data_IF_227296822634
#
_entry.id   IF_227296822634
#
_cell.length_a   1.000
_cell.length_b   1.000
_cell.length_c   1.000
_cell.angle_alpha   90.00
_cell.angle_beta   90.00
_cell.angle_gamma   90.00
#
_symmetry.space_group_name_H-M   'P 1'
#
loop_
_entity.id
_entity.type
_entity.pdbx_description
1 polymer ?
#
# COMPACT_ATOMS: atom_id res chain seq x y z
N UNK A 1 -66.39 -18.43 -4.06
CA UNK A 1 -67.44 -18.14 -2.73
C UNK A 1 -66.90 -18.05 -1.61
N UNK A 2 -66.79 -16.86 -0.83
CA UNK A 2 -66.39 -16.98 0.88
C UNK A 2 -64.64 -16.52 0.19
N UNK A 3 -63.93 -15.39 0.68
CA UNK A 3 -63.93 -14.36 1.17
C UNK A 3 -64.44 -14.29 3.11
N UNK A 4 -63.16 -13.88 3.12
CA UNK A 4 -63.42 -13.59 4.70
C UNK A 4 -63.13 -14.19 6.07
N UNK A 5 -62.32 -13.43 7.18
CA UNK A 5 -61.80 -12.32 7.50
C UNK A 5 -61.43 -12.25 8.90
N UNK A 6 -60.66 -11.21 9.46
CA UNK A 6 -60.83 -10.70 10.99
C UNK A 6 -58.91 -10.84 11.27
N UNK A 7 -57.79 -10.79 11.87
CA UNK A 7 -58.00 -9.26 12.66
C UNK A 7 -58.48 -8.79 14.12
N UNK A 8 -57.27 -8.30 14.26
CA UNK A 8 -56.54 -7.19 15.56
C UNK A 8 -56.56 -8.21 17.21
N UNK A 9 -56.00 -7.78 18.19
CA UNK A 9 -55.90 -6.70 18.77
C UNK A 9 -54.55 -7.07 19.70
N UNK A 10 -54.29 -5.69 20.11
CA UNK A 10 -52.92 -5.60 21.05
C UNK A 10 -52.63 -5.70 22.47
N UNK A 11 -51.35 -6.69 22.96
CA UNK A 11 -50.85 -6.27 24.25
C UNK A 11 -49.40 -7.63 24.09
N UNK A 12 -48.70 -7.31 25.33
CA UNK A 12 -48.33 -6.40 26.80
C UNK A 12 -47.11 -6.49 26.79
N UNK A 13 -46.02 -5.80 26.95
CA UNK A 13 -44.86 -5.90 27.77
C UNK A 13 -44.75 -6.41 29.66
N UNK A 14 -44.10 -6.79 29.99
CA UNK A 14 -43.03 -6.12 30.44
C UNK A 14 -41.47 -6.62 30.64
N UNK A 15 -40.58 -5.85 30.90
CA UNK A 15 -38.91 -6.30 31.07
C UNK A 15 -39.06 -6.47 33.07
N UNK A 16 -38.34 -6.95 33.86
CA UNK A 16 -36.93 -6.35 34.65
C UNK A 16 -35.69 -7.39 34.11
N UNK A 17 -34.81 -6.69 35.62
CA UNK A 17 -34.27 -5.57 35.59
C UNK A 17 -32.85 -5.66 34.70
N UNK A 18 -32.03 -4.38 34.94
CA UNK A 18 -30.42 -4.57 35.55
C UNK A 18 -29.89 -3.78 36.55
N UNK A 19 -28.73 -4.57 37.11
CA UNK A 19 -28.18 -3.06 37.91
C UNK A 19 -27.03 -4.45 39.07
N UNK A 20 -26.01 -3.88 39.81
CA UNK A 20 -25.10 -3.34 38.70
C UNK A 20 -23.89 -3.15 39.85
N UNK A 21 -22.98 -2.10 39.41
CA UNK A 21 -21.92 -1.65 39.82
C UNK A 21 -20.23 -2.68 40.66
N UNK A 22 -19.48 -2.73 39.48
CA UNK A 22 -17.84 -1.91 39.56
C UNK A 22 -17.34 -2.30 41.15
N UNK A 23 -16.07 -3.09 40.51
CA UNK A 23 -14.68 -2.59 41.69
C UNK A 23 -13.25 -2.22 41.32
N UNK A 24 -12.60 -1.54 41.69
CA UNK A 24 -11.39 -0.97 40.60
C UNK A 24 -10.17 -1.69 41.57
N UNK A 25 -9.20 -2.35 40.87
CA UNK A 25 -8.18 -3.06 41.61
C UNK A 25 -6.70 -3.53 40.37
N UNK A 26 -5.80 -2.66 40.37
CA UNK A 26 -4.75 -3.07 40.17
C UNK A 26 -3.96 -3.98 38.93
N UNK A 27 -3.47 -3.57 38.12
CA UNK A 27 -2.16 -4.36 37.29
C UNK A 27 -1.30 -4.20 38.15
N UNK A 28 -0.02 -4.80 37.78
CA UNK A 28 1.32 -4.43 37.81
C UNK A 28 2.01 -3.58 36.86
N UNK A 29 2.38 -2.54 37.15
CA UNK A 29 4.07 -2.28 37.89
C UNK A 29 5.30 -2.67 36.70
N UNK A 30 5.73 -2.04 35.93
CA UNK A 30 7.00 -2.89 35.50
C UNK A 30 8.04 -3.09 36.31
N UNK A 31 8.76 -4.21 35.99
CA UNK A 31 10.08 -3.76 37.35
C UNK A 31 11.26 -3.39 36.26
N UNK A 32 11.94 -2.65 37.26
CA UNK A 32 13.14 -1.83 36.60
C UNK A 32 14.50 -2.48 36.87
N UNK A 33 14.98 -3.23 36.32
CA UNK A 33 16.22 -3.66 36.22
C UNK A 33 17.22 -2.92 36.16
N UNK A 34 17.35 -2.39 36.97
CA UNK A 34 19.15 -1.41 36.67
C UNK A 34 20.66 -2.18 37.17
N UNK A 35 21.04 -2.82 35.80
CA UNK A 35 22.32 -2.80 36.27
C UNK A 35 23.32 -1.60 35.87
N UNK A 36 24.62 -1.61 36.90
CA UNK A 36 25.33 -0.70 37.02
C UNK A 36 26.70 -1.41 37.06
N UNK A 37 27.97 -0.90 36.82
CA UNK A 37 29.05 -1.63 36.57
C UNK A 37 30.29 -1.65 35.68
N UNK A 38 31.42 -1.20 35.30
CA UNK A 38 32.17 -1.22 34.30
C UNK A 38 31.97 -0.83 33.01
N UNK A 39 32.85 0.14 32.28
CA UNK A 39 33.63 1.27 32.77
C UNK A 39 35.30 0.15 32.54
N UNK A 40 35.82 0.03 30.91
CA UNK A 40 36.66 0.20 30.56
C UNK A 40 37.95 0.63 29.27
N UNK A 41 38.72 1.33 29.25
CA UNK A 41 39.42 1.92 28.42
C UNK A 41 40.98 1.38 27.74
N UNK A 42 40.93 1.66 26.50
CA UNK A 42 42.32 1.96 25.98
C UNK A 42 42.87 0.87 24.91
N UNK A 43 42.94 1.55 23.75
CA UNK A 43 44.47 1.69 22.84
C UNK A 43 44.76 0.54 22.55
N UNK A 44 45.39 0.47 21.38
CA UNK A 44 46.68 -0.31 20.94
C UNK A 44 46.51 -1.45 19.89
N UNK A 45 46.89 -1.42 18.63
CA UNK A 45 47.92 -0.65 18.12
C UNK A 45 49.39 -1.03 17.52
N UNK A 46 49.89 -1.59 16.38
CA UNK A 46 50.99 -2.37 16.17
C UNK A 46 50.83 -3.05 15.06
N UNK A 47 51.69 -2.58 13.90
CA UNK A 47 52.26 -2.88 12.61
C UNK A 47 53.71 -3.24 12.32
N UNK A 48 53.74 -4.32 11.78
CA UNK A 48 55.39 -4.62 11.84
C UNK A 48 55.23 -4.92 10.13
N UNK A 49 56.31 -4.90 9.30
CA UNK A 49 57.45 -4.80 8.37
C UNK A 49 58.38 -5.87 8.27
N UNK A 50 58.68 -6.36 6.97
CA UNK A 50 60.02 -7.55 6.72
C UNK A 50 59.23 -8.75 6.21
N UNK A 51 60.36 -8.95 5.12
CA UNK A 51 61.44 -8.06 4.55
C UNK A 51 62.44 -9.05 3.84
N UNK A 52 63.04 -9.30 3.08
CA UNK A 52 64.24 -9.88 2.48
C UNK A 52 64.36 -11.46 1.99
N UNK A 53 64.20 -12.17 0.87
CA UNK A 53 65.38 -12.24 -0.22
C UNK A 53 66.80 -12.76 0.33
N UNK A 54 66.61 -14.38 -0.44
CA UNK A 54 68.00 -15.21 -0.68
C UNK A 54 67.64 -16.15 -1.76
N UNK A 55 67.99 -16.15 -3.01
CA UNK A 55 68.56 -17.65 -3.43
C UNK A 55 70.31 -17.28 -3.51
N UNK A 56 70.81 -18.44 -3.85
CA UNK A 56 71.38 -18.91 -5.24
C UNK A 56 71.58 -20.49 -5.40
N UNK A 57 72.34 -20.72 -6.98
CA UNK A 57 72.83 -21.37 -7.38
C UNK A 57 72.67 -23.17 -7.00
N UNK A 58 73.42 -24.03 -7.59
CA UNK A 58 74.44 -24.24 -8.79
C UNK A 58 74.01 -25.77 -8.98
N UNK A 59 74.35 -27.12 -10.39
CA UNK A 59 75.04 -26.84 -11.43
C UNK A 59 76.11 -27.85 -11.87
N UNK A 60 75.98 -28.82 -12.94
CA UNK A 60 75.51 -28.21 -14.49
C UNK A 60 76.34 -29.70 -15.65
N UNK A 61 75.11 -29.53 -16.72
CA UNK A 61 76.36 -30.86 -17.70
C UNK A 61 74.95 -32.21 -18.38
N UNK A 62 75.74 -33.15 -19.29
CA UNK A 62 76.50 -32.18 -20.48
C UNK A 62 76.80 -33.21 -21.67
N UNK A 63 77.03 -32.14 -22.86
CA UNK A 63 77.19 -32.87 -24.41
C UNK A 63 75.94 -33.43 -24.90
N UNK A 64 76.05 -33.52 -26.31
CA UNK A 64 77.37 -33.47 -27.65
C UNK A 64 75.98 -33.65 -28.81
N UNK A 65 75.74 -32.72 -29.69
CA UNK A 65 77.39 -32.21 -30.95
C UNK A 65 76.60 -30.83 -31.18
N UNK A 66 76.67 -30.12 -32.07
CA UNK A 66 78.00 -30.34 -33.51
C UNK A 66 77.36 -30.89 -34.56
N UNK A 67 77.09 -30.15 -35.77
CA UNK A 67 77.88 -29.31 -36.56
C UNK A 67 77.12 -29.33 -37.68
N UNK A 68 76.88 -28.40 -39.05
CA UNK A 68 77.87 -27.19 -38.81
C UNK A 68 77.08 -26.03 -40.00
N UNK A 69 77.69 -24.94 -40.55
CA UNK A 69 78.70 -24.43 -40.66
C UNK A 69 78.86 -23.29 -41.80
N UNK A 70 79.70 -22.20 -42.14
CA UNK A 70 79.41 -21.10 -42.87
C UNK A 70 78.15 -20.08 -42.79
N UNK A 71 77.83 -18.60 -43.71
CA UNK A 71 79.13 -18.04 -43.66
C UNK A 71 78.49 -16.75 -43.27
N UNK A 72 79.59 -15.59 -43.30
CA UNK A 72 78.89 -13.97 -42.75
C UNK A 72 79.94 -13.15 -44.14
N UNK A 73 79.01 -12.00 -43.75
CA UNK A 73 78.67 -10.90 -42.61
C UNK A 73 77.21 -9.80 -43.55
N UNK A 74 77.15 -9.05 -42.74
CA UNK A 74 76.64 -7.46 -42.98
C UNK A 74 75.85 -7.16 -44.05
N UNK A 75 74.18 -6.64 -42.60
CA UNK A 75 74.41 -5.29 -42.68
C UNK A 75 74.14 -3.94 -43.63
N UNK A 76 73.60 -3.06 -43.19
CA UNK A 76 71.77 -2.16 -42.94
C UNK A 76 71.06 -1.63 -43.95
N UNK A 77 70.18 -1.55 -44.08
CA UNK A 77 69.58 -0.20 -44.81
C UNK A 77 67.91 -0.01 -44.61
N UNK A 78 67.96 1.17 -44.04
CA UNK A 78 66.64 1.95 -43.63
C UNK A 78 64.94 1.78 -44.20
N UNK A 79 63.84 1.47 -43.51
CA UNK A 79 62.30 1.67 -43.82
C UNK A 79 62.12 2.59 -44.38
N UNK A 80 61.01 2.47 -45.01
CA UNK A 80 59.98 3.59 -45.76
C UNK A 80 58.56 3.65 -44.70
N UNK A 81 58.01 4.76 -44.86
CA UNK A 81 56.50 4.26 -44.52
C UNK A 81 55.36 3.54 -44.50
N UNK A 82 54.30 3.53 -43.91
CA UNK A 82 52.95 2.62 -44.69
C UNK A 82 52.11 3.63 -44.22
N UNK A 83 50.94 3.80 -44.87
CA UNK A 83 50.34 4.14 -44.75
C UNK A 83 49.09 4.58 -43.82
N UNK A 84 48.06 5.55 -43.10
CA UNK A 84 47.39 5.34 -42.20
C UNK A 84 46.17 4.87 -42.58
N UNK A 85 45.47 3.53 -42.10
CA UNK A 85 44.13 3.73 -42.35
C UNK A 85 43.12 3.86 -41.17
N UNK A 86 42.14 4.51 -41.36
CA UNK A 86 41.04 5.25 -40.28
C UNK A 86 40.79 3.71 -39.83
N UNK A 87 41.01 3.64 -38.63
CA UNK A 87 40.33 2.46 -37.31
C UNK A 87 39.24 2.99 -37.34
N UNK A 88 38.14 2.85 -37.69
CA UNK A 88 36.64 3.12 -37.29
C UNK A 88 36.00 2.27 -36.12
N UNK A 89 36.55 3.01 -34.84
CA UNK A 89 35.85 2.76 -33.39
C UNK A 89 34.06 2.96 -33.64
N UNK A 90 34.08 1.58 -34.36
CA UNK A 90 32.71 1.16 -34.25
C UNK A 90 32.15 0.99 -32.82
N UNK A 91 31.73 2.30 -32.27
CA UNK A 91 31.34 1.67 -30.65
C UNK A 91 29.72 0.73 -30.61
N UNK A 92 30.31 -0.62 -30.70
CA UNK A 92 29.27 -1.40 -30.06
C UNK A 92 28.81 -1.23 -28.35
N UNK A 93 27.40 -0.23 -28.81
CA UNK A 93 26.64 -0.43 -27.75
C UNK A 93 25.91 -1.75 -27.51
N UNK A 94 26.85 -2.77 -26.50
CA UNK A 94 26.19 -3.95 -26.26
C UNK A 94 24.85 -3.42 -25.76
N UNK A 95 23.53 -3.99 -26.94
CA UNK A 95 22.28 -3.76 -25.72
C UNK A 95 22.55 -4.94 -24.97
N UNK A 96 22.09 -4.50 -23.81
CA UNK A 96 21.83 -5.19 -22.27
C UNK A 96 20.91 -5.72 -22.23
N UNK A 97 20.55 -7.13 -22.53
CA UNK A 97 19.63 -7.92 -22.52
C UNK A 97 18.72 -7.88 -20.80
N UNK A 98 17.78 -7.87 -20.96
CA UNK A 98 16.75 -7.92 -19.71
C UNK A 98 17.10 -9.01 -18.81
N UNK A 99 18.18 -7.90 -17.37
CA UNK A 99 18.48 -8.92 -16.22
C UNK A 99 17.60 -9.65 -15.49
N UNK A 100 17.66 -10.94 -15.70
CA UNK A 100 16.72 -11.69 -14.38
C UNK A 100 17.48 -11.80 -13.15
N UNK A 101 17.35 -10.93 -12.18
CA UNK A 101 17.76 -11.04 -10.64
C UNK A 101 17.68 -12.01 -9.87
N UNK A 102 15.98 -12.51 -10.06
CA UNK A 102 15.51 -13.82 -9.06
C UNK A 102 14.45 -14.13 -9.77
N UNK A 103 14.40 -15.05 -10.07
CA UNK A 103 13.69 -16.26 -10.84
C UNK A 103 12.92 -17.67 -9.96
N UNK A 104 12.03 -18.00 -9.64
CA UNK A 104 11.81 -19.38 -8.69
C UNK A 104 10.71 -20.08 -9.58
N UNK A 105 10.53 -21.25 -9.74
CA UNK A 105 9.34 -22.25 -10.22
C UNK A 105 9.39 -23.59 -9.65
N UNK A 106 10.23 -23.84 -8.73
CA UNK A 106 10.04 -25.30 -7.91
C UNK A 106 10.15 -26.18 -8.94
N UNK A 107 10.06 -26.39 -10.20
CA UNK A 107 9.86 -27.77 -10.89
C UNK A 107 10.80 -28.62 -11.14
N UNK A 108 12.12 -28.42 -10.28
CA UNK A 108 13.57 -28.76 -9.89
C UNK A 108 13.02 -29.97 -8.74
N UNK A 109 12.26 -29.83 -8.23
CA UNK A 109 11.40 -30.87 -6.95
C UNK A 109 11.99 -30.58 -5.73
N UNK A 110 12.38 -31.00 -4.69
CA UNK A 110 12.63 -30.90 -3.19
C UNK A 110 14.34 -30.12 -3.33
N UNK A 111 14.66 -29.95 -4.11
CA UNK A 111 15.82 -29.24 -4.22
C UNK A 111 15.50 -27.54 -4.00
N UNK A 112 13.89 -26.76 -3.96
CA UNK A 112 13.77 -25.65 -3.54
C UNK A 112 14.31 -25.34 -2.35
N UNK A 113 14.68 -26.37 -0.87
CA UNK A 113 14.49 -26.55 0.43
C UNK A 113 16.64 -26.24 0.43
N UNK A 114 17.31 -25.76 -0.50
CA UNK A 114 18.42 -25.46 -0.76
C UNK A 114 18.71 -23.49 -1.27
N UNK A 115 17.28 -23.47 -2.20
CA UNK A 115 17.24 -22.00 -1.77
C UNK A 115 16.63 -21.10 -1.09
N UNK A 116 15.65 -21.36 -0.51
CA UNK A 116 14.94 -21.43 0.75
C UNK A 116 15.33 -21.75 2.21
N UNK A 117 15.20 -20.89 2.44
CA UNK A 117 15.36 -20.61 4.32
C UNK A 117 14.46 -20.39 5.32
N UNK A 118 13.93 -21.15 6.11
CA UNK A 118 13.06 -20.90 7.44
C UNK A 118 13.93 -20.27 8.31
N UNK A 119 13.19 -19.31 8.90
CA UNK A 119 13.23 -18.46 10.10
C UNK A 119 13.39 -19.20 11.20
N UNK A 120 14.32 -18.89 12.43
CA UNK A 120 14.54 -19.73 13.42
C UNK A 120 13.98 -18.65 14.86
N UNK A 121 13.59 -17.51 14.45
CA UNK A 121 13.32 -16.10 15.50
C UNK A 121 11.95 -16.46 16.28
N UNK A 122 11.18 -17.64 15.56
CA UNK A 122 10.03 -18.27 16.49
C UNK A 122 10.12 -20.11 16.15
N UNK A 123 10.15 -20.58 17.31
CA UNK A 123 10.00 -22.47 17.57
C UNK A 123 8.69 -22.81 16.40
N UNK A 124 7.82 -21.94 16.35
CA UNK A 124 6.17 -22.34 15.85
C UNK A 124 6.00 -21.65 14.76
N UNK A 125 6.50 -21.50 13.75
CA UNK A 125 6.45 -21.04 12.75
C UNK A 125 5.52 -22.25 11.45
N UNK A 126 4.52 -22.12 10.77
CA UNK A 126 4.04 -22.99 10.11
C UNK A 126 4.77 -23.21 9.06
N UNK A 127 5.06 -24.47 8.29
CA UNK A 127 5.88 -25.16 7.01
C UNK A 127 5.08 -25.02 5.83
N UNK A 128 6.09 -24.56 5.12
CA UNK A 128 5.65 -24.71 3.71
C UNK A 128 5.69 -26.18 2.80
N UNK A 129 5.09 -26.17 2.02
CA UNK A 129 4.89 -27.63 1.21
C UNK A 129 4.80 -27.56 -0.25
N UNK A 130 5.71 -28.14 -0.89
CA UNK A 130 5.84 -28.03 -2.67
C UNK A 130 4.35 -28.99 -3.08
N UNK A 131 3.76 -28.09 -3.57
CA UNK A 131 2.09 -28.74 -4.25
C UNK A 131 1.65 -28.02 -5.39
N UNK A 132 1.10 -28.73 -6.36
CA UNK A 132 0.26 -27.65 -7.48
C UNK A 132 -1.47 -27.71 -6.99
N UNK A 133 -1.63 -28.59 -5.42
CA UNK A 133 -2.91 -28.21 -5.14
C UNK A 133 -4.12 -29.36 -5.37
N UNK A 134 -4.95 -29.02 -4.63
CA UNK A 134 -6.52 -30.29 -4.99
C UNK A 134 -7.07 -29.71 -6.95
N UNK A 135 -6.33 -29.05 -7.45
CA UNK A 135 -6.78 -28.53 -8.55
C UNK A 135 -5.78 -27.48 -9.17
N UNK A 136 -5.05 -27.31 -10.87
CA UNK A 136 -4.46 -27.62 -11.33
C UNK A 136 -4.33 -27.22 -12.75
N UNK A 137 -3.94 -26.64 -13.86
CA UNK A 137 -3.95 -26.37 -15.08
C UNK A 137 -2.63 -27.46 -15.40
N UNK A 138 -1.51 -27.64 -14.78
CA UNK A 138 -0.21 -28.57 -14.48
C UNK A 138 0.06 -29.13 -13.62
N UNK A 139 0.13 -30.62 -13.45
CA UNK A 139 0.12 -31.28 -12.36
C UNK A 139 1.78 -30.98 -11.59
N UNK A 140 3.20 -30.72 -12.68
CA UNK A 140 3.93 -30.52 -12.81
C UNK A 140 4.72 -29.19 -12.67
N UNK A 141 3.58 -28.34 -13.51
CA UNK A 141 4.28 -26.94 -13.51
C UNK A 141 3.78 -26.23 -12.46
N UNK A 142 2.70 -26.26 -11.68
CA UNK A 142 1.85 -25.31 -11.13
C UNK A 142 1.74 -25.66 -9.25
N UNK A 143 3.42 -26.07 -9.18
CA UNK A 143 3.85 -26.75 -8.18
C UNK A 143 4.44 -25.65 -7.67
N UNK A 144 3.81 -25.20 -6.46
CA UNK A 144 4.49 -23.58 -5.47
C UNK A 144 4.68 -23.97 -4.49
N UNK A 145 4.81 -23.47 -3.58
CA UNK A 145 5.28 -23.60 -1.84
C UNK A 145 3.42 -23.43 -1.26
N UNK A 146 3.01 -24.10 -0.67
CA UNK A 146 1.65 -23.73 -0.21
C UNK A 146 1.90 -23.99 1.24
N UNK A 147 1.16 -22.96 1.79
CA UNK A 147 0.89 -23.04 3.26
C UNK A 147 0.37 -24.02 4.04
N UNK A 148 0.98 -25.05 5.10
CA UNK A 148 0.53 -26.04 5.27
C UNK A 148 -0.25 -26.17 6.52
N UNK A 149 -0.24 -25.32 7.56
CA UNK A 149 -1.11 -25.00 8.63
C UNK A 149 -1.80 -23.93 9.16
N UNK A 150 -2.90 -24.29 9.34
CA UNK A 150 -3.94 -23.43 10.37
C UNK A 150 -3.65 -22.37 11.62
N UNK A 151 -3.60 -21.03 11.29
CA UNK A 151 -3.54 -20.22 12.16
C UNK A 151 -1.72 -20.24 12.95
N UNK A 152 -1.19 -19.89 11.96
CA UNK A 152 0.50 -19.82 11.63
C UNK A 152 1.03 -18.47 11.01
N UNK A 153 1.71 -18.01 11.57
CA UNK A 153 3.33 -17.12 11.40
C UNK A 153 3.86 -17.72 10.41
N UNK A 154 4.46 -17.80 9.01
CA UNK A 154 4.94 -18.15 8.35
C UNK A 154 6.39 -17.22 7.72
N UNK A 155 7.82 -18.23 7.88
CA UNK A 155 8.79 -17.35 7.69
C UNK A 155 9.66 -17.96 6.87
N UNK A 156 9.41 -17.82 5.60
CA UNK A 156 10.59 -18.43 4.57
C UNK A 156 10.97 -17.49 3.69
N UNK A 157 12.41 -17.25 3.24
CA UNK A 157 13.31 -16.58 2.25
C UNK A 157 14.13 -17.12 1.81
N UNK A 158 13.93 -16.32 0.39
CA UNK A 158 15.40 -16.94 -0.77
C UNK A 158 16.54 -16.03 -0.63
N UNK A 159 17.52 -16.29 -1.11
CA UNK A 159 18.55 -15.03 -1.17
C UNK A 159 19.12 -15.42 -2.85
N UNK A 160 19.39 -14.14 -3.48
CA UNK A 160 20.06 -13.89 -4.85
C UNK A 160 20.68 -12.88 -4.53
N UNK A 161 21.73 -12.11 -5.76
CA UNK A 161 22.71 -11.74 -6.16
C UNK A 161 22.51 -10.36 -6.17
N UNK A 162 23.25 -9.74 -5.07
CA UNK A 162 22.33 -8.38 -4.49
C UNK A 162 22.83 -7.14 -5.58
N UNK A 163 21.52 -6.72 -5.72
CA UNK A 163 21.30 -5.26 -6.87
C UNK A 163 20.85 -4.01 -6.34
N UNK A 164 20.98 -3.18 -7.17
CA UNK A 164 20.34 -1.81 -6.85
C UNK A 164 19.64 -1.99 -7.60
N UNK A 165 17.83 -1.23 -8.17
CA UNK A 165 17.51 -0.48 -8.72
C UNK A 165 17.64 1.23 -9.52
N UNK A 166 18.47 1.31 -8.65
CA UNK A 166 18.92 2.74 -9.32
C UNK A 166 19.32 2.93 -10.68
N UNK A 167 18.60 4.02 -11.30
CA UNK A 167 18.82 4.16 -12.55
C UNK A 167 18.51 3.30 -13.56
N UNK A 168 17.07 2.32 -12.76
CA UNK A 168 16.87 1.11 -13.48
C UNK A 168 15.14 1.10 -13.03
N UNK A 169 14.35 0.59 -14.02
CA UNK A 169 13.28 0.04 -13.75
C UNK A 169 13.52 -1.50 -12.82
N UNK A 170 12.35 -1.62 -11.79
CA UNK A 170 12.19 -2.82 -10.49
C UNK A 170 10.87 -2.98 -11.11
N UNK A 171 11.25 -4.54 -11.45
CA UNK A 171 9.39 -5.25 -11.68
C UNK A 171 9.82 -6.13 -10.74
N UNK A 172 8.48 -6.74 -10.22
CA UNK A 172 8.74 -7.60 -9.17
C UNK A 172 7.60 -8.62 -9.55
N UNK A 173 7.24 -9.64 -9.46
CA UNK A 173 5.76 -10.63 -10.06
C UNK A 173 5.90 -11.83 -9.49
N UNK A 174 5.07 -12.47 -8.91
CA UNK A 174 5.01 -13.55 -8.56
C UNK A 174 3.41 -14.25 -8.34
N UNK A 175 2.66 -15.34 -8.72
CA UNK A 175 1.59 -15.93 -8.46
C UNK A 175 1.21 -16.68 -7.21
N UNK A 176 0.00 -16.32 -6.69
CA UNK A 176 -0.46 -16.50 -5.69
C UNK A 176 -1.98 -17.36 -5.84
N UNK A 177 -2.19 -18.35 -5.53
CA UNK A 177 -3.66 -19.02 -5.19
C UNK A 177 -4.06 -19.27 -3.95
N UNK A 178 -5.57 -18.43 -3.88
CA UNK A 178 -6.07 -19.12 -2.57
C UNK A 178 -7.18 -20.51 -2.67
N UNK A 179 -6.54 -21.22 -2.92
CA UNK A 179 -6.97 -22.86 -3.30
C UNK A 179 -8.39 -23.11 -1.97
N UNK A 180 -7.73 -22.64 -0.76
CA UNK A 180 -8.38 -22.86 0.33
C UNK A 180 -9.93 -22.39 0.85
N UNK A 181 -10.02 -20.66 -0.37
CA UNK A 181 -10.96 -20.30 0.33
C UNK A 181 -10.78 -19.07 1.64
N UNK A 182 -10.02 -18.80 1.20
CA UNK A 182 -9.03 -17.67 2.61
C UNK A 182 -10.28 -16.97 3.24
N UNK A 183 -9.86 -16.67 4.32
CA UNK A 183 -10.89 -15.63 4.99
C UNK A 183 -10.09 -14.88 6.11
N UNK A 184 -8.53 -15.12 6.61
CA UNK A 184 -7.94 -13.85 6.93
C UNK A 184 -6.55 -14.70 6.78
N UNK A 185 -5.71 -14.01 6.09
CA UNK A 185 -4.60 -14.29 6.05
C UNK A 185 -3.45 -13.36 4.64
N UNK A 186 -2.37 -12.75 4.72
CA UNK A 186 -1.38 -12.07 3.56
C UNK A 186 -0.91 -12.88 2.66
N UNK A 187 -0.96 -12.78 1.53
CA UNK A 187 -0.50 -13.11 0.24
C UNK A 187 0.75 -12.18 -0.43
N UNK A 188 1.39 -11.40 0.22
CA UNK A 188 2.41 -10.71 -0.23
C UNK A 188 3.87 -11.17 -0.14
N UNK A 189 4.41 -10.63 -0.69
CA UNK A 189 6.23 -10.77 -0.69
C UNK A 189 6.57 -9.41 0.15
N UNK A 190 7.93 -9.67 0.76
CA UNK A 190 8.42 -8.65 1.61
C UNK A 190 9.86 -8.65 0.56
N UNK A 191 10.64 -7.55 0.19
CA UNK A 191 11.74 -7.51 -0.54
C UNK A 191 12.64 -6.81 0.27
N UNK A 192 14.01 -7.15 0.90
CA UNK A 192 15.13 -6.86 1.33
C UNK A 192 16.50 -6.43 0.85
N UNK A 193 16.69 -5.50 2.19
CA UNK A 193 18.08 -5.53 1.51
C UNK A 193 19.27 -7.05 1.71
N UNK A 194 20.37 -6.88 1.42
CA UNK A 194 21.49 -7.88 1.25
C UNK A 194 22.06 -8.21 2.86
N UNK A 195 22.08 -7.25 3.58
CA UNK A 195 22.32 -7.36 4.99
C UNK A 195 21.46 -8.36 5.98
N UNK A 196 20.09 -8.77 5.98
CA UNK A 196 19.14 -9.22 5.84
C UNK A 196 19.70 -10.87 6.50
N UNK A 197 19.69 -11.39 7.77
CA UNK A 197 19.81 -12.44 8.24
C UNK A 197 18.69 -13.12 8.21
N UNK A 198 18.56 -14.28 7.43
CA UNK A 198 17.32 -14.85 6.74
C UNK A 198 16.96 -15.87 7.89
N UNK A 199 17.74 -16.70 9.31
CA UNK A 199 17.51 -17.09 10.14
C UNK A 199 17.01 -16.65 11.44
N UNK A 200 16.83 -15.05 11.30
CA UNK A 200 16.13 -14.37 11.95
C UNK A 200 14.95 -13.21 10.91
N UNK A 201 14.94 -13.74 10.16
CA UNK A 201 13.34 -13.26 9.47
C UNK A 201 12.20 -13.06 10.52
N UNK A 202 11.66 -11.74 10.54
CA UNK A 202 10.08 -12.00 11.21
C UNK A 202 9.18 -10.67 10.91
N UNK A 203 8.51 -10.28 11.53
CA UNK A 203 7.64 -9.12 11.45
C UNK A 203 7.87 -7.51 10.95
N UNK A 204 9.14 -7.43 11.84
CA UNK A 204 9.58 -6.27 12.64
C UNK A 204 10.71 -6.35 11.68
N UNK A 205 11.34 -6.69 10.83
CA UNK A 205 12.43 -6.68 10.22
C UNK A 205 12.44 -6.19 9.05
N UNK A 206 13.94 -4.87 8.66
CA UNK A 206 13.35 -3.91 8.17
C UNK A 206 13.56 -4.16 6.70
N UNK A 207 12.32 -4.35 6.38
CA UNK A 207 12.35 -4.55 4.49
C UNK A 207 12.73 -3.24 3.49
N UNK A 208 13.18 -3.74 2.34
CA UNK A 208 12.79 -1.93 1.22
C UNK A 208 11.03 -2.12 1.20
N UNK A 209 11.06 -2.87 0.65
CA UNK A 209 9.70 -3.02 -0.24
C UNK A 209 8.50 -4.26 0.74
N UNK A 210 7.13 -4.16 0.47
CA UNK A 210 6.39 -5.05 0.61
C UNK A 210 5.05 -4.81 -0.63
N UNK A 211 4.86 -5.69 -0.83
CA UNK A 211 4.13 -6.12 -2.21
C UNK A 211 2.77 -7.19 -2.51
N UNK A 212 1.72 -6.89 -2.50
CA UNK A 212 0.97 -8.23 -2.73
C UNK A 212 -0.53 -8.95 -1.98
N UNK A 213 -1.40 -9.42 -2.32
CA UNK A 213 -2.23 -9.50 -1.85
C UNK A 213 -2.45 -9.56 -0.18
N UNK A 214 -3.72 -8.99 0.64
CA UNK A 214 -3.84 -8.98 1.72
C UNK A 214 -5.41 -9.48 2.29
N UNK A 215 -6.35 -10.31 2.87
CA UNK A 215 -7.44 -10.53 3.08
C UNK A 215 -7.66 -10.80 4.67
N UNK A 216 -8.70 -10.08 4.83
CA UNK A 216 -8.84 -9.84 6.02
C UNK A 216 -10.62 -10.16 6.76
N UNK A 217 -11.33 -10.96 6.37
CA UNK A 217 -13.29 -10.68 6.54
C UNK A 217 -13.12 -10.03 5.46
N UNK A 218 -14.30 -9.38 5.42
CA UNK A 218 -15.30 -8.66 4.46
C UNK A 218 -14.57 -6.95 3.95
N UNK A 219 -13.95 -6.24 5.11
CA UNK A 219 -13.34 -5.15 5.32
C UNK A 219 -11.92 -5.02 4.94
N UNK A 220 -11.17 -6.27 4.32
CA UNK A 220 -9.45 -5.86 4.29
C UNK A 220 -9.46 -7.19 3.38
N UNK A 221 -9.30 -5.64 1.91
CA UNK A 221 -8.94 -7.38 0.24
C UNK A 221 -8.52 -6.31 -0.42
N UNK A 222 -7.27 -6.02 0.22
CA UNK A 222 -6.07 -4.74 -1.10
C UNK A 222 -5.25 -5.68 -0.65
N UNK A 223 -4.85 -4.89 -2.53
CA UNK A 223 -3.15 -5.25 -2.45
C UNK A 223 -2.53 -4.09 -1.59
N UNK A 224 -1.35 -4.51 -0.29
CA UNK A 224 0.07 -3.91 0.43
C UNK A 224 1.07 -3.35 -1.39
N UNK A 225 1.22 -2.40 -1.12
CA UNK A 225 2.36 -1.49 -2.17
C UNK A 225 2.59 -0.87 -0.71
N UNK A 226 3.64 -1.22 -0.19
CA UNK A 226 4.16 -0.33 1.16
C UNK A 226 5.75 -0.22 0.48
N UNK A 227 6.28 0.88 0.78
CA UNK A 227 7.74 1.39 0.30
C UNK A 227 8.29 2.06 1.78
N UNK A 228 9.62 1.59 2.47
CA UNK A 228 10.77 1.88 3.33
C UNK A 228 10.85 2.88 2.58
N UNK A 229 10.89 4.45 3.71
CA UNK A 229 11.45 5.67 3.30
C UNK A 229 11.85 6.20 4.77
N UNK A 230 13.17 6.85 4.59
CA UNK A 230 13.72 7.09 5.53
C UNK A 230 13.61 6.54 7.18
N UNK A 231 13.60 5.17 6.99
CA UNK A 231 12.87 4.08 8.43
C UNK A 231 11.74 4.22 8.96
N UNK A 232 10.86 4.50 7.83
CA UNK A 232 9.95 4.34 7.88
C UNK A 232 8.62 3.64 7.43
N UNK A 233 8.25 2.62 7.18
CA UNK A 233 7.25 2.03 5.83
C UNK A 233 6.09 2.93 5.62
N UNK A 234 5.98 3.26 4.72
CA UNK A 234 5.08 4.17 4.21
C UNK A 234 3.84 3.20 3.51
N UNK A 235 2.31 3.69 3.61
CA UNK A 235 1.42 2.74 2.84
C UNK A 235 0.88 3.39 1.95
N UNK A 236 0.41 2.94 0.41
CA UNK A 236 -0.38 3.31 -0.36
C UNK A 236 -1.04 3.99 -0.44
N UNK A 237 -1.82 5.23 -0.64
CA UNK A 237 -3.10 5.69 -0.33
C UNK A 237 -4.01 5.46 -0.84
N UNK A 238 -3.82 4.82 -1.76
CA UNK A 238 -4.80 4.38 -2.63
C UNK A 238 -5.47 2.88 -2.12
N UNK A 239 -6.76 2.61 -2.49
CA UNK A 239 -7.04 0.81 -1.99
C UNK A 239 -7.16 0.36 -3.52
N UNK A 240 -6.36 -0.19 -3.72
CA UNK A 240 -6.04 -1.69 -4.87
C UNK A 240 -6.69 -2.70 -4.53
N UNK A 241 -8.38 -3.18 -4.83
CA UNK A 241 -8.63 -3.84 -4.79
C UNK A 241 -7.89 -5.23 -5.18
N UNK A 242 -7.65 -6.27 -3.92
CA UNK A 242 -7.15 -7.72 -4.39
C UNK A 242 -8.35 -8.67 -4.87
N UNK A 243 -7.48 -9.69 -5.75
CA UNK A 243 -8.55 -10.83 -6.13
C UNK A 243 -9.06 -12.12 -4.73
N UNK A 244 -10.13 -12.83 -4.61
CA UNK A 244 -10.59 -12.26 -3.62
C UNK A 244 -11.21 -14.64 -3.97
N UNK A 245 -11.16 -15.00 -4.86
CA UNK A 245 -11.54 -16.56 -5.27
C UNK A 245 -10.45 -17.74 -5.25
N UNK A 246 -10.73 -18.42 -5.64
CA UNK A 246 -9.57 -20.02 -5.32
C UNK A 246 -8.83 -20.25 -6.74
N UNK A 247 -9.12 -18.99 -7.71
CA UNK A 247 -7.71 -19.32 -8.78
C UNK A 247 -6.64 -18.64 -8.53
N UNK A 248 -5.62 -19.22 -9.23
CA UNK A 248 -4.30 -18.64 -9.35
C UNK A 248 -4.38 -17.24 -9.69
N UNK A 249 -3.86 -16.16 -9.31
CA UNK A 249 -3.85 -14.91 -9.92
C UNK A 249 -1.79 -14.17 -9.86
N UNK A 250 -1.67 -13.40 -10.72
CA UNK A 250 -0.45 -13.14 -10.83
C UNK A 250 -0.58 -11.57 -10.23
N UNK A 251 0.15 -11.60 -9.39
CA UNK A 251 0.43 -10.07 -9.30
C UNK A 251 2.29 -9.27 -9.50
N UNK A 252 2.35 -8.33 -10.58
CA UNK A 252 3.21 -7.55 -10.55
C UNK A 252 2.80 -5.54 -10.15
N UNK A 253 4.33 -5.53 -9.68
CA UNK A 253 4.65 -4.12 -9.16
C UNK A 253 5.65 -3.87 -10.20
N UNK A 254 5.62 -2.48 -11.11
CA UNK A 254 6.56 -1.73 -11.70
C UNK A 254 7.09 -0.90 -11.08
N UNK A 255 8.18 -0.28 -10.89
CA UNK A 255 8.85 1.14 -10.32
C UNK A 255 9.63 1.58 -10.69
N UNK A 256 9.59 2.68 -11.97
CA UNK A 256 10.62 3.39 -12.49
C UNK A 256 11.13 4.46 -11.93
N UNK A 257 12.24 4.63 -12.99
CA UNK A 257 13.39 6.26 -12.47
C UNK A 257 12.79 7.05 -12.33
N UNK A 258 11.78 7.65 -12.88
CA UNK A 258 11.37 8.57 -13.20
C UNK A 258 10.15 9.20 -12.14
N UNK A 259 10.14 8.16 -10.52
CA UNK A 259 9.28 8.11 -9.61
C UNK A 259 7.54 7.99 -10.20
N UNK A 260 7.61 6.77 -10.91
CA UNK A 260 6.39 6.40 -11.37
C UNK A 260 6.05 5.26 -10.84
N UNK A 261 5.00 4.10 -10.66
CA UNK A 261 4.52 3.12 -10.48
C UNK A 261 4.11 2.57 -11.38
N UNK A 262 3.84 1.36 -11.51
CA UNK A 262 2.03 0.53 -12.28
C UNK A 262 2.38 -0.45 -11.37
N UNK A 263 0.97 -0.97 -10.97
CA UNK A 263 0.55 -2.06 -10.22
C UNK A 263 -0.40 -2.67 -11.70
N UNK A 264 0.13 -4.07 -11.97
CA UNK A 264 -0.86 -4.94 -12.98
C UNK A 264 -1.45 -6.54 -11.73
N UNK A 265 -2.53 -6.88 -12.35
CA UNK A 265 -3.44 -8.40 -11.67
C UNK A 265 -3.47 -8.78 -13.03
N UNK A 266 -3.16 -10.10 -13.00
CA UNK A 266 -3.90 -10.72 -14.38
C UNK A 266 -2.98 -10.56 -15.78
N UNK A 267 -2.02 -10.12 -15.29
CA UNK A 267 -1.14 -8.78 -16.73
C UNK A 267 -2.01 -7.99 -16.94
N UNK A 268 -3.36 -7.55 -16.42
CA UNK A 268 -4.26 -6.15 -16.78
C UNK A 268 -3.44 -5.09 -15.93
N UNK A 269 -3.41 -4.09 -15.89
CA UNK A 269 -3.32 -2.68 -14.87
C UNK A 269 -4.38 -2.53 -14.62
N UNK A 270 -3.91 -2.16 -13.00
CA UNK A 270 -5.27 -2.12 -12.01
C UNK A 270 -4.96 -0.79 -12.01
N UNK A 271 -3.42 0.21 -11.76
CA UNK A 271 -3.50 1.15 -10.86
C UNK A 271 -2.18 1.40 -10.93
N UNK A 272 -2.04 3.09 -11.38
CA UNK A 272 -0.36 3.48 -11.68
C UNK A 272 -0.85 5.09 -11.33
N UNK A 273 0.82 5.44 -10.90
CA UNK A 273 0.71 6.83 -10.80
C UNK A 273 2.21 7.41 -10.68
N UNK A 274 2.36 8.27 -9.93
CA UNK A 274 3.53 8.95 -8.97
C UNK A 274 3.59 8.27 -7.76
N UNK A 275 4.91 8.06 -7.32
CA UNK A 275 5.27 7.56 -5.57
C UNK A 275 4.76 8.98 -4.87
N UNK A 276 5.56 10.11 -5.61
CA UNK A 276 4.94 11.39 -4.76
C UNK A 276 3.52 12.02 -4.36
N UNK A 277 2.48 11.61 -5.31
CA UNK A 277 1.56 11.69 -5.16
C UNK A 277 0.43 10.84 -4.38
N UNK A 278 1.04 9.48 -4.39
CA UNK A 278 0.28 8.05 -3.98
C UNK A 278 0.64 7.82 -2.80
N UNK A 279 1.52 8.50 -2.01
CA UNK A 279 1.97 7.82 -0.35
C UNK A 279 2.74 9.34 0.12
N UNK A 280 2.60 9.07 1.37
CA UNK A 280 2.84 10.79 1.79
C UNK A 280 4.67 10.74 2.39
N UNK A 281 5.53 10.28 1.64
CA UNK A 281 6.57 10.38 1.38
C UNK A 281 7.39 11.60 2.16
N UNK A 282 6.64 12.87 1.78
CA UNK A 282 7.30 14.04 1.85
C UNK A 282 6.51 14.46 2.31
N UNK A 283 6.66 16.31 2.88
CA UNK A 283 5.65 16.77 3.62
C UNK A 283 4.96 17.42 2.31
N UNK A 284 3.59 18.20 2.86
CA UNK A 284 2.52 18.50 1.79
C UNK A 284 2.90 19.66 1.12
N UNK A 285 3.47 19.78 -0.14
CA UNK A 285 4.02 20.95 -1.41
C UNK A 285 3.18 22.73 -0.89
N UNK A 286 2.12 22.26 -0.05
CA UNK A 286 1.81 23.68 0.34
C UNK A 286 1.32 23.46 1.62
N UNK A 287 1.27 24.74 2.67
CA UNK A 287 0.97 24.57 3.90
C UNK A 287 -0.30 25.96 3.72
N UNK A 288 -0.92 26.22 5.43
CA UNK A 288 -1.87 27.47 5.28
C UNK A 288 -0.40 28.29 5.89
N UNK A 289 -0.73 29.25 5.51
CA UNK A 289 -0.04 30.48 6.05
C UNK A 289 -0.15 30.69 7.63
N UNK A 290 0.49 30.34 8.33
CA UNK A 290 0.73 30.80 9.66
C UNK A 290 0.33 32.30 10.06
N UNK A 291 1.08 32.97 9.05
CA UNK A 291 0.85 34.42 9.47
C UNK A 291 -0.54 35.09 9.34
N UNK A 292 -1.11 34.39 8.31
CA UNK A 292 -3.16 34.83 7.84
C UNK A 292 -4.19 34.48 9.04
N UNK A 293 -4.73 35.64 8.72
CA UNK A 293 -5.83 35.78 10.22
C UNK A 293 -7.14 35.95 9.00
N UNK A 294 -8.19 35.47 9.09
CA UNK A 294 -9.50 36.12 8.53
C UNK A 294 -9.65 37.39 9.07
N UNK A 295 -9.86 38.78 8.18
CA UNK A 295 -10.18 40.01 8.40
C UNK A 295 -11.24 40.60 9.39
N UNK A 296 -10.36 41.23 10.50
CA UNK A 296 -12.11 41.51 10.96
C UNK A 296 -12.97 42.50 10.22
N UNK A 297 -12.84 42.88 9.20
CA UNK A 297 -14.21 43.47 8.11
C UNK A 297 -14.46 42.37 7.36
N UNK A 298 -14.19 40.84 7.40
CA UNK A 298 -14.59 40.31 6.59
C UNK A 298 -15.95 39.54 6.81
N UNK A 299 -17.21 40.47 6.19
CA UNK A 299 -18.23 39.73 6.64
C UNK A 299 -18.42 38.37 5.39
N UNK A 300 -19.17 37.58 5.74
CA UNK A 300 -19.54 36.02 5.47
C UNK A 300 -20.87 36.09 5.06
N UNK A 301 -21.44 36.76 6.23
CA UNK A 301 -23.25 36.97 6.08
C UNK A 301 -23.60 37.08 5.08
N UNK A 302 -24.04 36.61 3.92
CA UNK A 302 -24.62 36.86 2.10
C UNK A 302 -26.01 37.75 2.49
N UNK A 303 -26.83 37.60 3.73
CA UNK A 303 -27.85 38.66 3.76
C UNK A 303 -27.51 38.99 5.39
N UNK A 304 -28.40 39.89 5.23
CA UNK A 304 -28.38 41.23 6.54
C UNK A 304 -29.70 41.71 6.78
N UNK A 305 -30.30 41.68 8.14
CA UNK A 305 -31.12 42.47 8.56
C UNK A 305 -31.27 44.04 8.44
N UNK A 306 -32.59 44.29 7.55
CA UNK A 306 -32.43 46.06 6.87
C UNK A 306 -32.95 46.42 8.00
N UNK A 307 -31.40 47.91 8.05
CA UNK A 307 -31.48 48.89 8.39
C UNK A 307 -32.60 50.01 8.47
N UNK A 308 -33.36 49.78 7.37
CA UNK A 308 -34.51 51.08 7.27
C UNK A 308 -35.44 50.33 7.52
N UNK A 309 -35.67 49.07 7.53
CA UNK A 309 -36.96 48.21 7.68
C UNK A 309 -37.22 48.32 9.55
N UNK A 310 -38.36 49.60 9.69
CA UNK A 310 -38.72 49.32 10.71
C UNK A 310 -39.96 48.58 11.19
N UNK A 311 -40.05 48.21 12.72
CA UNK A 311 -41.33 47.57 12.91
C UNK A 311 -42.51 48.44 13.12
N UNK A 312 -43.75 47.94 12.48
CA UNK A 312 -44.67 48.84 11.84
C UNK A 312 -45.44 49.18 13.56
N UNK A 313 -46.05 49.85 13.65
CA UNK A 313 -46.90 50.24 15.12
C UNK A 313 -47.87 49.85 15.32
N UNK A 314 -48.25 49.05 14.12
CA UNK A 314 -49.63 47.75 14.17
C UNK A 314 -49.23 46.07 13.98
N UNK A 315 -47.83 46.46 14.12
CA UNK A 315 -46.95 44.57 14.27
C UNK A 315 -47.70 44.29 15.79
N UNK A 316 -47.67 45.49 16.94
CA UNK A 316 -47.75 44.71 18.62
C UNK A 316 -49.33 44.03 18.40
N UNK A 317 -49.95 43.33 17.99
CA UNK A 317 -51.20 42.99 18.35
C UNK A 317 -50.83 41.64 19.52
N UNK A 318 -52.19 41.78 20.40
CA UNK A 318 -52.47 40.70 21.42
C UNK A 318 -52.67 39.50 20.63
N UNK A 319 -51.77 38.60 21.22
CA UNK A 319 -51.71 37.11 20.63
C UNK A 319 -53.00 36.80 20.85
N UNK A 320 -53.84 36.47 21.63
CA UNK A 320 -55.38 35.74 22.03
C UNK A 320 -56.12 37.27 22.67
N UNK A 321 -57.30 37.13 22.15
CA UNK A 321 -58.39 38.45 21.72
C UNK A 321 -59.67 37.59 22.05
N UNK A 322 -60.91 38.60 23.28
CA UNK A 322 -61.84 37.93 22.95
C UNK A 322 -62.78 37.92 21.55
N UNK A 323 -63.33 36.42 22.25
CA UNK A 323 -64.07 36.03 20.89
C UNK A 323 -65.39 37.47 20.42
N UNK A 324 -65.33 38.03 19.61
CA UNK A 324 -66.52 39.32 18.87
C UNK A 324 -67.58 38.85 18.64
N UNK A 325 -67.74 37.21 18.39
CA UNK A 325 -68.96 36.89 17.61
C UNK A 325 -69.88 36.27 19.13
N UNK A 326 -68.79 35.42 20.15
CA UNK A 326 -68.76 35.18 21.52
C UNK A 326 -70.71 35.73 22.24
N UNK A 327 -71.50 35.09 22.64
CA UNK A 327 -72.77 35.83 23.03
C UNK A 327 -72.83 34.65 24.97
N UNK A 328 -72.75 35.86 25.26
CA UNK A 328 -73.47 35.64 26.99
C UNK A 328 -74.49 34.67 26.48
N UNK A 329 -74.58 33.11 27.37
CA UNK A 329 -75.60 32.05 27.32
C UNK A 329 -76.78 32.69 28.27
N UNK A 330 -77.99 32.86 27.80
CA UNK A 330 -79.58 33.04 28.40
C UNK A 330 -79.24 31.99 29.42
N UNK A 331 -78.87 31.18 30.06
CA UNK A 331 -79.09 30.50 30.90
C UNK A 331 -78.26 30.82 32.34
N UNK A 332 -76.83 32.06 32.10
CA UNK A 332 -76.21 32.33 32.72
C UNK A 332 -76.25 33.53 33.86
N UNK A 333 -76.00 32.46 35.59
CA UNK A 333 -76.39 33.85 36.28
C UNK A 333 -74.95 34.42 37.21
N UNK A 334 -75.36 35.75 37.04
CA UNK A 334 -74.35 36.45 37.81
C UNK A 334 -73.78 36.68 39.21
N UNK A 335 -74.73 35.98 39.55
CA UNK A 335 -75.24 36.22 40.99
C UNK A 335 -74.33 34.59 41.42
N UNK A 336 -74.51 33.32 40.87
CA UNK A 336 -73.67 32.44 41.19
C UNK A 336 -72.97 31.57 40.10
N UNK A 337 -72.52 32.28 38.93
CA UNK A 337 -71.41 31.67 38.49
C UNK A 337 -70.29 33.09 38.01
N UNK A 338 -70.66 34.21 38.44
CA UNK A 338 -69.83 35.47 38.27
C UNK A 338 -69.86 36.19 36.74
N UNK A 339 -69.00 37.21 37.09
CA UNK A 339 -69.23 38.32 35.45
C UNK A 339 -68.27 37.46 34.47
N UNK A 340 -69.59 37.22 33.28
CA UNK A 340 -69.38 36.47 32.17
C UNK A 340 -68.04 37.23 31.63
N UNK A 341 -66.61 36.74 31.20
CA UNK A 341 -65.68 36.84 30.72
C UNK A 341 -66.08 35.99 28.84
N UNK A 342 -65.99 36.54 27.46
CA UNK A 342 -66.08 36.35 27.01
C UNK A 342 -64.78 34.94 26.02
N UNK A 343 -64.88 33.71 25.89
CA UNK A 343 -64.20 33.07 25.41
C UNK A 343 -62.83 33.37 24.53
N UNK A 344 -61.44 33.37 25.13
CA UNK A 344 -60.55 34.33 24.05
C UNK A 344 -60.25 33.15 22.76
N UNK A 345 -59.50 34.14 21.65
CA UNK A 345 -59.76 33.04 20.58
C UNK A 345 -57.99 33.79 20.33
N UNK A 346 -57.76 32.91 19.46
CA UNK A 346 -56.01 33.35 18.81
C UNK A 346 -56.62 34.40 17.61
N UNK A 347 -55.83 35.82 18.02
CA UNK A 347 -55.80 36.88 16.88
C UNK A 347 -55.79 36.86 15.54
N UNK A 348 -56.67 36.79 14.97
CA UNK A 348 -55.90 36.75 13.37
C UNK A 348 -55.37 37.84 12.61
N UNK A 349 -54.84 38.96 13.37
CA UNK A 349 -54.28 39.90 12.97
C UNK A 349 -52.53 39.72 13.95
N UNK A 350 -52.35 38.72 14.83
CA UNK A 350 -51.12 38.24 15.36
C UNK A 350 -50.56 37.84 14.66
N UNK A 351 -49.27 38.39 14.05
CA UNK A 351 -48.18 38.34 13.09
C UNK A 351 -47.02 37.52 13.40
N UNK A 352 -46.65 37.16 14.84
CA UNK A 352 -45.71 36.87 15.57
C UNK A 352 -44.48 38.00 15.97
N UNK A 353 -43.32 37.40 16.64
CA UNK A 353 -42.03 38.09 17.02
C UNK A 353 -41.56 38.63 15.60
N UNK A 354 -41.75 40.09 15.39
CA UNK A 354 -41.39 41.11 14.17
C UNK A 354 -39.80 41.07 14.07
N UNK A 355 -39.22 40.81 13.06
CA UNK A 355 -37.82 40.89 12.24
C UNK A 355 -37.66 41.01 11.65
N UNK A 356 -36.52 42.10 10.63
CA UNK A 356 -36.74 42.65 10.00
C UNK A 356 -36.29 42.14 8.47
N UNK A 357 -36.64 42.42 7.51
CA UNK A 357 -36.44 42.07 6.17
C UNK A 357 -34.57 41.62 6.28
N UNK A 358 -34.97 40.92 5.03
CA UNK A 358 -33.41 40.45 4.90
C UNK A 358 -33.03 40.67 3.46
N UNK A 359 -32.19 41.65 3.39
CA UNK A 359 -31.32 42.24 2.31
C UNK A 359 -30.22 41.23 1.97
N UNK A 360 -30.25 41.66 1.02
CA UNK A 360 -28.60 41.10 0.01
C UNK A 360 -27.55 41.86 0.56
N UNK A 361 -26.60 41.21 1.48
CA UNK A 361 -25.20 41.95 2.39
C UNK A 361 -24.27 42.84 0.92
N UNK A 362 -23.77 44.11 0.90
CA UNK A 362 -22.95 44.80 0.06
C UNK A 362 -22.08 44.80 0.83
N UNK A 363 -21.47 44.37 1.70
CA UNK A 363 -20.38 44.13 2.45
C UNK A 363 -19.77 42.54 2.51
N UNK A 364 -20.68 41.63 1.77
CA UNK A 364 -20.45 40.04 1.67
C UNK A 364 -18.85 39.93 0.93
N UNK A 365 -17.94 40.26 1.20
CA UNK A 365 -16.67 39.19 0.62
C UNK A 365 -16.89 37.94 0.15
N UNK A 366 -17.80 37.07 0.66
CA UNK A 366 -17.83 36.03 0.32
C UNK A 366 -17.29 35.21 1.68
N UNK A 367 -17.07 34.04 1.45
CA UNK A 367 -16.66 32.89 2.71
C UNK A 367 -15.13 32.93 2.46
N UNK A 368 -14.29 33.13 3.79
CA UNK A 368 -12.96 33.12 3.76
C UNK A 368 -12.03 32.05 3.29
N UNK A 369 -11.37 32.14 2.30
CA UNK A 369 -10.34 30.73 2.19
C UNK A 369 -9.29 31.25 2.94
N UNK A 370 -8.81 30.18 3.45
CA UNK A 370 -7.04 30.64 3.96
C UNK A 370 -6.31 30.21 3.01
N UNK A 371 -5.44 31.88 2.61
CA UNK A 371 -4.27 31.28 1.90
C UNK A 371 -3.41 30.07 1.96
N UNK A 372 -3.21 29.47 1.07
CA UNK A 372 -1.91 28.69 0.66
C UNK A 372 -0.13 28.97 0.57
N UNK A 373 0.04 28.87 1.45
CA UNK A 373 1.98 29.49 0.92
C UNK A 373 3.03 27.75 0.69
N UNK A 374 3.71 27.76 -0.43
CA UNK A 374 4.58 26.93 -0.62
C UNK A 374 5.02 26.54 1.35
N UNK A 375 5.40 25.13 0.92
CA UNK A 375 5.69 24.51 2.00
C UNK A 375 7.83 25.07 2.27
N UNK A 376 8.07 25.52 3.55
CA UNK A 376 10.08 25.34 3.54
C UNK A 376 10.01 24.27 3.45
N UNK A 377 9.50 23.52 4.52
CA UNK A 377 9.78 22.05 4.68
C UNK A 377 10.16 21.04 3.62
N UNK A 378 9.17 21.33 2.41
CA UNK A 378 8.69 20.55 1.19
C UNK A 378 10.35 20.39 0.52
N UNK A 379 10.47 19.27 0.04
CA UNK A 379 12.23 19.57 -1.01
C UNK A 379 12.15 17.77 -1.59
N UNK A 380 12.15 18.31 -2.74
CA UNK A 380 11.77 16.91 -3.57
C UNK A 380 12.60 16.20 -4.17
N UNK A 381 12.38 14.54 -3.63
CA UNK A 381 13.10 13.98 -3.90
C UNK A 381 13.31 13.22 -5.18
N UNK A 382 14.21 13.26 -6.38
CA UNK A 382 14.44 12.38 -6.76
C UNK A 382 14.49 10.69 -6.96
N UNK A 383 14.78 10.35 -5.88
CA UNK A 383 15.43 9.10 -5.78
C UNK A 383 14.64 8.34 -4.67
N UNK A 384 13.20 8.31 -4.49
CA UNK A 384 12.22 7.80 -4.02
C UNK A 384 11.94 6.43 -4.26
N UNK A 385 11.91 6.20 -5.62
CA UNK A 385 12.12 4.89 -6.13
C UNK A 385 13.04 3.88 -5.81
N UNK A 386 14.42 4.39 -5.23
CA UNK A 386 15.70 3.87 -5.41
C UNK A 386 16.70 3.43 -3.98
N UNK A 387 16.83 1.99 -3.85
CA UNK A 387 17.28 1.66 -2.87
C UNK A 387 18.49 1.16 -2.74
N UNK A 388 19.50 1.06 -2.34
CA UNK A 388 20.98 1.27 -2.11
C UNK A 388 21.18 -0.40 -2.82
N UNK A 389 20.20 -1.53 -1.74
CA UNK A 389 20.30 -2.86 -2.31
C UNK A 389 18.89 -3.63 -2.19
N UNK A 390 18.80 -4.47 -3.16
CA UNK A 390 17.85 -5.83 -2.52
C UNK A 390 18.70 -6.82 -2.54
N UNK A 391 18.45 -7.69 -1.71
CA UNK A 391 19.18 -9.37 -1.76
C UNK A 391 18.74 -10.80 -1.19
N UNK A 392 17.64 -10.33 -0.50
CA UNK A 392 16.76 -11.57 -0.10
C UNK A 392 15.06 -10.98 -0.82
N UNK A 393 14.02 -12.34 -1.64
CA UNK A 393 12.81 -12.24 -0.92
C UNK A 393 12.14 -12.71 -0.02
N UNK A 394 10.98 -12.74 0.58
CA UNK A 394 11.13 -13.63 1.89
C UNK A 394 9.01 -13.09 2.09
N UNK A 395 8.76 -14.45 1.86
CA UNK A 395 7.31 -14.63 2.34
C UNK A 395 7.03 -14.64 4.19
N UNK A 396 6.57 -13.37 4.76
CA UNK A 396 6.73 -13.12 6.49
C UNK A 396 5.19 -12.94 6.28
N UNK A 397 4.10 -13.85 6.87
CA UNK A 397 2.61 -14.08 6.71
C UNK A 397 2.33 -14.26 8.30
N UNK A 398 0.81 -13.94 8.22
CA UNK A 398 -0.23 -14.54 8.78
C UNK A 398 -1.30 -15.25 8.18
N UNK A 399 -1.43 -16.30 8.09
CA UNK A 399 -2.48 -16.80 7.78
C UNK A 399 -3.44 -17.72 9.08
N UNK A 400 -4.95 -17.44 8.88
CA UNK A 400 -5.66 -18.16 9.68
C UNK A 400 -6.02 -19.14 9.44
N UNK A 401 -6.66 -19.29 7.69
CA UNK A 401 -6.37 -20.69 6.96
C UNK A 401 -5.99 -21.18 6.01
N UNK A 402 -4.99 -21.78 6.06
CA UNK A 402 -4.11 -22.48 5.47
C UNK A 402 -4.32 -23.28 3.99
N UNK A 403 -3.07 -23.18 3.08
CA UNK A 403 -3.46 -23.86 1.69
C UNK A 403 -3.41 -22.61 0.57
N UNK A 404 -2.78 -21.42 0.26
CA UNK A 404 -2.36 -20.49 -0.54
C UNK A 404 -0.95 -21.11 -0.38
N UNK A 405 -0.63 -21.28 -1.73
CA UNK A 405 0.25 -21.41 -2.86
C UNK A 405 0.63 -20.84 -3.58
N UNK A 406 1.70 -19.81 -3.53
CA UNK A 406 3.07 -19.33 -4.45
C UNK A 406 4.01 -19.73 -4.67
N UNK A 407 3.97 -19.31 -6.72
CA UNK A 407 4.91 -19.72 -7.43
C UNK A 407 5.20 -18.37 -8.78
N UNK A 408 6.24 -18.92 -9.32
CA UNK A 408 6.39 -17.90 -10.56
C UNK A 408 6.84 -16.22 -10.40
N UNK A 409 7.79 -16.64 -9.18
CA UNK A 409 8.56 -15.41 -8.60
C UNK A 409 9.50 -15.05 -9.52
N UNK A 410 9.67 -13.66 -9.91
CA UNK A 410 10.59 -13.07 -10.70
C UNK A 410 10.89 -11.52 -10.47
N UNK A 411 12.02 -11.52 -10.32
CA UNK A 411 12.49 -10.27 -10.41
C UNK A 411 13.53 -9.60 -11.59
N UNK A 412 13.17 -8.54 -12.35
CA UNK A 412 13.55 -8.18 -13.47
C UNK A 412 13.64 -6.56 -13.69
N UNK A 413 14.75 -6.27 -14.62
CA UNK A 413 14.61 -4.72 -14.63
C UNK A 413 13.81 -4.29 -16.36
N UNK A 414 12.97 -5.58 -16.87
CA UNK A 414 12.10 -4.87 -17.81
C UNK A 414 10.66 -5.32 -18.13
N UNK A 415 10.04 -4.75 -18.44
CA UNK A 415 8.76 -4.63 -18.00
C UNK A 415 7.47 -5.95 -19.18
N UNK A 416 8.89 -5.86 -20.69
CA UNK A 416 7.75 -6.94 -21.07
C UNK A 416 8.76 -8.32 -21.16
N UNK A 417 9.40 -8.58 -20.51
CA UNK A 417 10.07 -9.95 -19.98
C UNK A 417 9.56 -10.44 -19.05
N UNK A 418 9.16 -9.06 -18.23
CA UNK A 418 7.74 -9.84 -16.84
C UNK A 418 6.16 -9.97 -17.52
N UNK A 419 5.53 -9.16 -18.66
CA UNK A 419 4.38 -9.83 -19.32
C UNK A 419 4.57 -10.85 -20.05
N UNK A 420 5.81 -10.92 -20.84
CA UNK A 420 5.84 -12.32 -21.70
C UNK A 420 5.88 -13.64 -20.57
N UNK A 421 6.65 -13.64 -19.26
CA UNK A 421 6.51 -14.51 -18.35
C UNK A 421 5.47 -14.71 -17.48
N UNK A 422 5.05 -14.04 -17.67
CA UNK A 422 3.38 -13.56 -17.30
C UNK A 422 2.47 -14.49 -17.77
N UNK A 423 2.69 -14.46 -19.37
CA UNK A 423 1.90 -15.06 -19.74
C UNK A 423 2.07 -16.19 -20.66
N UNK A 424 3.44 -17.01 -20.19
CA UNK A 424 3.81 -18.27 -20.30
C UNK A 424 3.81 -19.12 -19.41
N UNK A 425 3.48 -18.35 -18.15
CA UNK A 425 3.31 -18.88 -16.66
C UNK A 425 1.51 -18.98 -16.45
N UNK A 426 1.01 -18.20 -15.67
CA UNK A 426 -0.41 -18.38 -15.08
C UNK A 426 -0.81 -18.04 -16.28
N UNK A 427 -0.73 -17.47 -17.56
CA UNK A 427 -1.46 -17.13 -18.82
C UNK A 427 -1.92 -18.54 -19.32
N UNK A 428 -1.21 -20.00 -19.01
CA UNK A 428 -1.19 -20.93 -19.94
C UNK A 428 -2.07 -21.52 -18.27
N UNK A 429 -1.36 -21.54 -17.23
CA UNK A 429 -2.43 -22.47 -16.00
C UNK A 429 -3.89 -21.86 -16.38
N UNK A 430 -4.11 -20.69 -15.69
CA UNK A 430 -5.70 -20.23 -15.41
C UNK A 430 -6.56 -21.29 -16.74
N UNK A 431 -6.48 -20.86 -17.72
CA UNK A 431 -6.95 -21.66 -19.10
C UNK A 431 -7.59 -22.88 -18.91
N UNK A 432 -6.28 -23.77 -17.82
CA UNK A 432 -6.60 -25.26 -17.82
C UNK A 432 -7.06 -25.44 -16.48
N UNK A 433 -7.00 -24.47 -15.35
CA UNK A 433 -7.49 -24.65 -14.28
C UNK A 433 -9.06 -24.35 -14.10
N UNK A 434 -9.46 -23.74 -15.60
CA UNK A 434 -11.00 -23.49 -15.71
C UNK A 434 -11.27 -22.30 -15.34
N UNK A 435 -10.32 -21.44 -15.22
CA UNK A 435 -10.18 -19.77 -15.21
C UNK A 435 -11.24 -19.14 -16.43
N UNK A 436 -12.77 -18.82 -16.63
CA UNK A 436 -12.90 -18.14 -17.78
C UNK A 436 -12.79 -16.96 -17.86
N UNK A 437 -12.29 -16.02 -19.25
CA UNK A 437 -12.01 -14.77 -19.16
C UNK A 437 -13.51 -13.78 -18.56
N UNK A 438 -13.60 -13.18 -18.08
CA UNK A 438 -14.99 -12.39 -18.28
C UNK A 438 -15.68 -12.24 -19.32
N UNK A 439 -17.27 -12.59 -18.99
CA UNK A 439 -17.68 -12.31 -20.22
C UNK A 439 -18.21 -10.64 -20.97
N UNK A 440 -17.31 -10.82 -21.87
CA UNK A 440 -17.53 -8.99 -22.42
C UNK A 440 -19.15 -9.07 -22.85
N UNK A 441 -19.60 -7.72 -22.25
CA UNK A 441 -21.27 -7.60 -22.11
C UNK A 441 -21.76 -7.80 -24.11
N UNK A 442 -22.60 -8.92 -24.52
CA UNK A 442 -23.02 -8.80 -25.28
C UNK A 442 -23.81 -7.31 -26.20
N UNK A 443 -23.65 -6.86 -26.89
CA UNK A 443 -23.97 -5.53 -27.65
C UNK A 443 -25.63 -6.07 -27.49
N UNK A 444 -26.09 -5.46 -27.55
CA UNK A 444 -28.03 -5.08 -27.20
C UNK A 444 -28.33 -5.68 -28.36
N UNK A 445 -29.48 -7.03 -28.63
CA UNK A 445 -29.32 -7.57 -29.96
C UNK A 445 -30.23 -6.69 -30.83
N UNK A 446 -30.65 -5.28 -31.10
CA UNK A 446 -31.93 -4.86 -31.40
C UNK A 446 -30.84 -3.45 -32.25
N UNK A 447 -30.73 -2.71 -33.45
CA UNK A 447 -30.65 -1.43 -34.03
C UNK A 447 -32.12 -0.94 -33.63
N UNK A 448 -31.56 0.72 -33.33
CA UNK A 448 -32.56 1.48 -33.21
C UNK A 448 -33.66 1.55 -34.22
N UNK A 449 -34.90 1.96 -33.94
CA UNK A 449 -36.20 2.01 -34.55
C UNK A 449 -36.02 3.49 -35.90
#
# INVERSE_FOLDING_TARGET
MGSGHLGRQRSGAPSPPAGGRAANGRGPRAGSGQWQGGGGRARGGGSIKGGGTSSPLRSAGRRRAGTDGASVPRSPAMSPLSVLAPVLFGALLAAAGPTQFFREEFGDGDSWTRRWVESKHKPDYGRFVLTAGKFYGDADKDKGIQTSQDARFYALSSRFEPFSNRDKTLVVQFTVKHEQNIDCGGGYVKLFPASLNQEDMHGDSEYNIMFGPDICGPGTKKVHVIFNYKGKNVLINKDIRCKDDEFTHLYTLVVRPDNTYEVKIDNARVESGSLEEDWDFLPPKKIKDPEAKKPDDWDERAKIDDPEDTKPEDWDKPEHIPDPDAKKPEDWDEEMDGEWEPPVIQNPEYKGEWRPQQIDNPDYKGKWVHPEIDNPEYSPDPLLYSYDSFGVIGLDLWQVKSGTIFDNFLITDDEKLAEEIGNETWGATKVREGMRPPETPLSPPWPPR
#
